data_IF_755464278109
#
_entry.id   IF_755464278109
#
_cell.length_a   1.000
_cell.length_b   1.000
_cell.length_c   1.000
_cell.angle_alpha   90.00
_cell.angle_beta   90.00
_cell.angle_gamma   90.00
#
_symmetry.space_group_name_H-M   'P 1'
#
loop_
_entity.id
_entity.type
_entity.pdbx_description
1 polymer ?
#
# COMPACT_ATOMS: atom_id res chain seq x y z
N UNK A 1 -15.56 3.00 -10.28
CA UNK A 1 -15.05 3.24 -8.96
C UNK A 1 -13.67 2.43 -9.35
N UNK A 2 -12.20 2.79 -8.34
CA UNK A 2 -11.10 2.28 -8.28
C UNK A 2 -10.67 1.09 -7.40
N UNK A 3 -10.22 -0.22 -7.53
CA UNK A 3 -10.25 -1.15 -6.47
C UNK A 3 -8.48 -0.73 -5.75
N UNK A 4 -7.70 -0.55 -6.83
CA UNK A 4 -6.24 -0.33 -6.49
C UNK A 4 -5.95 1.30 -6.70
N UNK A 5 -5.23 2.07 -5.82
CA UNK A 5 -4.61 3.07 -6.02
C UNK A 5 -3.12 3.42 -5.98
N UNK A 6 -1.99 3.69 -6.70
CA UNK A 6 -0.64 3.65 -6.80
C UNK A 6 -0.57 5.40 -6.32
N UNK A 7 -0.23 5.72 -4.90
CA UNK A 7 0.46 7.18 -4.51
C UNK A 7 1.63 7.28 -4.43
N UNK A 8 2.00 8.42 -5.19
CA UNK A 8 3.50 9.17 -4.44
C UNK A 8 3.11 10.41 -3.70
N UNK A 9 4.44 10.79 -3.40
CA UNK A 9 4.07 12.02 -2.61
C UNK A 9 3.12 11.89 -1.65
N UNK A 10 2.67 11.08 -0.41
CA UNK A 10 1.45 10.84 0.04
C UNK A 10 1.41 12.31 1.11
N UNK A 11 0.45 12.92 1.77
CA UNK A 11 0.06 13.75 2.45
C UNK A 11 0.15 12.83 3.70
N UNK A 12 1.05 12.70 4.51
CA UNK A 12 1.47 12.24 5.77
C UNK A 12 1.28 13.14 6.93
N UNK A 13 0.39 12.95 7.85
CA UNK A 13 0.16 13.74 9.21
C UNK A 13 1.08 13.32 10.16
N UNK A 14 0.84 14.73 11.71
CA UNK A 14 2.09 14.47 12.32
C UNK A 14 1.87 13.09 13.38
N UNK A 15 1.26 12.11 12.91
CA UNK A 15 1.04 10.69 13.98
C UNK A 15 1.98 10.08 12.37
N UNK A 16 2.40 10.20 11.90
CA UNK A 16 3.18 9.66 10.93
C UNK A 16 1.86 9.08 9.70
N UNK A 17 0.66 9.10 9.65
CA UNK A 17 -0.45 8.18 8.61
C UNK A 17 -1.05 9.26 7.64
N UNK A 18 -1.16 8.49 6.97
CA UNK A 18 -1.77 9.27 5.32
C UNK A 18 -3.48 9.69 5.83
N UNK A 19 -3.73 10.25 5.51
CA UNK A 19 -5.30 10.71 5.27
C UNK A 19 -6.48 9.63 5.35
N UNK A 20 -7.04 8.60 6.48
CA UNK A 20 -7.65 7.48 5.97
C UNK A 20 -9.24 7.78 5.22
N UNK A 21 -9.10 7.24 3.93
CA UNK A 21 -9.98 7.20 3.20
C UNK A 21 -10.72 5.78 3.72
N UNK A 22 -12.03 6.04 3.92
CA UNK A 22 -12.92 4.83 4.53
C UNK A 22 -13.26 3.58 3.51
N UNK A 23 -13.05 4.07 2.12
CA UNK A 23 -13.52 2.91 0.96
C UNK A 23 -11.60 2.17 1.14
N UNK A 24 -11.00 2.59 1.67
CA UNK A 24 -9.40 1.83 1.29
C UNK A 24 -8.68 1.54 2.51
N UNK A 25 -7.87 0.24 2.45
CA UNK A 25 -6.66 0.14 3.88
C UNK A 25 -5.86 1.12 2.59
N UNK A 26 -4.80 1.37 3.45
CA UNK A 26 -3.62 2.01 3.05
C UNK A 26 -2.53 1.13 3.52
N UNK A 27 -1.86 0.70 2.60
CA UNK A 27 -0.63 -0.06 2.42
C UNK A 27 0.59 0.85 2.46
N UNK A 28 1.75 0.93 3.51
CA UNK A 28 2.74 1.74 3.23
C UNK A 28 4.09 0.70 2.69
N UNK A 29 5.10 1.28 2.66
CA UNK A 29 6.31 0.55 2.82
C UNK A 29 6.21 0.02 4.35
N UNK A 30 7.53 -1.24 4.15
CA UNK A 30 7.44 -1.57 4.98
C UNK A 30 8.71 -1.13 6.55
N UNK A 31 9.15 -0.28 6.12
CA UNK A 31 10.27 0.46 6.72
C UNK A 31 9.29 1.80 7.36
N UNK A 32 8.10 1.68 7.42
CA UNK A 32 7.32 2.87 7.36
C UNK A 32 7.05 3.14 9.14
N UNK A 33 6.85 2.16 10.00
CA UNK A 33 6.91 2.44 11.18
C UNK A 33 8.43 2.59 12.06
N UNK A 34 9.45 2.54 11.39
CA UNK A 34 10.16 3.45 11.62
C UNK A 34 10.96 4.48 11.42
N UNK A 35 10.77 4.59 9.82
CA UNK A 35 10.46 5.79 8.83
C UNK A 35 9.53 6.41 8.23
N UNK A 36 8.25 7.18 9.23
CA UNK A 36 7.38 7.82 8.79
C UNK A 36 7.94 8.80 8.11
N UNK A 37 9.15 9.37 8.45
CA UNK A 37 9.31 10.93 7.60
C UNK A 37 9.82 10.91 6.29
N UNK A 38 10.34 9.42 6.06
CA UNK A 38 10.30 9.11 4.98
C UNK A 38 9.65 8.36 4.12
N UNK A 39 8.76 7.95 4.06
CA UNK A 39 7.37 7.65 3.57
C UNK A 39 6.66 8.15 2.37
N UNK A 40 7.26 8.13 0.90
CA UNK A 40 6.90 8.62 -0.08
C UNK A 40 6.14 8.16 -1.04
N UNK A 41 5.61 6.77 -0.72
CA UNK A 41 4.77 5.85 -1.64
C UNK A 41 3.82 5.27 -0.75
N UNK A 42 2.59 4.91 -1.35
CA UNK A 42 1.73 3.93 -0.72
C UNK A 42 1.08 3.40 -1.88
N UNK A 43 0.54 1.82 -1.10
CA UNK A 43 -1.04 1.82 -2.05
C UNK A 43 -2.11 1.55 -1.18
N UNK A 44 -3.25 2.48 -2.09
CA UNK A 44 -4.82 2.31 -1.16
C UNK A 44 -5.30 1.36 -2.20
N UNK A 45 -5.77 -0.09 -0.94
CA UNK A 45 -6.54 -1.22 -1.59
C UNK A 45 -7.96 -1.01 -0.92
N UNK A 46 -8.92 -1.14 -2.12
CA UNK A 46 -10.03 -1.00 -1.38
C UNK A 46 -10.72 -1.83 -0.42
N UNK A 47 -11.24 -1.29 0.64
CA UNK A 47 -11.72 -2.57 1.72
C UNK A 47 -12.74 -3.57 1.09
N UNK A 48 -13.58 -3.29 -0.19
CA UNK A 48 -14.09 -4.62 -0.93
C UNK A 48 -12.85 -5.97 -1.10
N UNK A 49 -11.40 -5.77 -1.78
CA UNK A 49 -10.34 -6.84 -1.23
C UNK A 49 -9.87 -7.24 0.14
N UNK A 50 -10.82 -8.00 0.50
CA UNK A 50 -10.24 -8.56 2.07
C UNK A 50 -8.86 -9.12 2.29
N UNK A 51 -8.89 -8.86 3.72
CA UNK A 51 -7.01 -8.63 3.66
C UNK A 51 -6.49 -9.48 3.98
N UNK A 52 -7.14 -10.76 3.59
CA UNK A 52 -6.29 -12.56 2.88
C UNK A 52 -5.87 -12.94 1.42
N UNK A 53 -7.00 -11.68 0.79
CA UNK A 53 -6.68 -11.65 -0.57
C UNK A 53 -5.87 -10.62 -1.51
N UNK A 54 -4.76 -10.09 -0.30
CA UNK A 54 -3.28 -9.56 -0.95
C UNK A 54 -2.07 -9.70 0.08
N UNK A 55 -0.97 -10.17 -0.45
CA UNK A 55 0.25 -10.12 0.93
C UNK A 55 1.16 -8.83 0.20
N UNK A 56 2.03 -7.83 1.50
CA UNK A 56 2.85 -7.25 1.06
C UNK A 56 3.83 -7.96 0.81
N UNK A 57 4.78 -7.35 -0.20
CA UNK A 57 6.30 -7.78 -0.55
C UNK A 57 7.37 -7.49 0.40
N UNK A 58 8.10 -8.13 1.06
CA UNK A 58 9.05 -8.10 2.03
C UNK A 58 10.23 -6.97 1.25
N UNK A 59 10.03 -6.10 0.28
CA UNK A 59 10.89 -4.94 -0.02
C UNK A 59 11.35 -3.92 0.95
N UNK A 60 12.76 -3.63 1.09
CA UNK A 60 13.54 -2.87 2.32
C UNK A 60 13.62 -1.66 1.54
N UNK A 61 12.84 -0.86 1.37
CA UNK A 61 13.10 0.41 0.63
C UNK A 61 11.61 1.66 1.40
N UNK A 62 12.02 2.61 1.68
CA UNK A 62 11.19 3.84 1.96
C UNK A 62 10.55 4.47 0.30
N UNK A 63 10.73 4.18 -0.67
CA UNK A 63 10.28 4.41 -1.97
C UNK A 63 9.79 3.17 -2.68
N UNK A 64 9.48 2.35 -1.78
CA UNK A 64 8.70 1.04 -3.10
C UNK A 64 7.67 0.91 -1.69
N UNK A 65 6.46 0.55 -2.23
CA UNK A 65 5.45 -0.42 -2.05
C UNK A 65 5.26 -1.24 -2.73
N UNK A 66 5.31 -3.04 -2.38
CA UNK A 66 4.95 -3.74 -3.26
C UNK A 66 3.76 -4.75 -2.78
N UNK A 67 2.93 -5.13 -3.50
CA UNK A 67 1.56 -6.06 -3.11
C UNK A 67 1.62 -7.01 -3.96
N UNK A 68 0.96 -8.43 -3.96
CA UNK A 68 0.50 -9.07 -4.40
C UNK A 68 -1.02 -10.10 -4.12
N UNK A 69 -1.83 -9.35 -5.26
CA UNK A 69 -3.14 -9.34 -4.75
C UNK A 69 -3.77 -10.44 -5.88
N UNK A 70 -4.63 -11.37 -4.52
CA UNK A 70 -5.20 -12.51 -5.28
C UNK A 70 -6.56 -12.29 -6.33
N UNK A 71 -6.47 -12.58 -7.62
CA UNK A 71 -7.34 -12.79 -8.29
C UNK A 71 -8.32 -13.87 -8.55
N UNK A 72 -8.00 -14.71 -8.56
CA UNK A 72 -8.39 -16.12 -8.59
C UNK A 72 -8.09 -17.61 -7.51
N UNK A 73 -8.51 -18.42 -7.65
CA UNK A 73 -7.22 -19.46 -6.70
C UNK A 73 -5.97 -19.94 -7.31
N UNK A 74 -6.15 -19.81 -8.90
CA UNK A 74 -5.03 -19.61 -8.98
C UNK A 74 -4.09 -18.98 -9.72
N UNK A 75 -4.86 -16.86 -9.50
CA UNK A 75 -3.88 -16.15 -10.27
C UNK A 75 -3.71 -14.82 -9.59
N UNK A 76 -2.25 -14.96 -9.64
CA UNK A 76 -2.10 -13.32 -8.80
C UNK A 76 -1.67 -12.05 -9.55
N UNK A 77 -1.86 -11.27 -8.75
CA UNK A 77 -0.96 -10.20 -10.31
C UNK A 77 0.30 -9.14 -8.95
N UNK A 78 1.09 -9.30 -8.98
CA UNK A 78 2.47 -8.29 -8.52
C UNK A 78 2.11 -6.77 -9.16
N UNK A 79 1.71 -6.01 -7.76
CA UNK A 79 1.83 -4.19 -8.08
C UNK A 79 2.95 -3.78 -7.15
N UNK A 80 4.12 -3.30 -7.92
CA UNK A 80 4.91 -2.51 -7.21
C UNK A 80 4.70 -0.79 -7.40
N UNK A 81 4.77 -0.30 -6.89
CA UNK A 81 4.39 1.36 -6.68
C UNK A 81 6.14 1.46 -6.30
N UNK A 82 6.57 2.39 -7.15
CA UNK A 82 8.00 3.19 -7.36
C UNK A 82 7.81 4.54 -7.04
N UNK A 83 8.76 5.57 -6.25
CA UNK A 83 8.66 7.22 -6.46
C UNK A 83 9.73 7.30 -7.25
#
# INVERSE_FOLDING_TARGET
SYNIILQQEPWIDHDGWSRAIQQFNTIYPIMHDTQKDKTQVVIFLSTQIMSDHYIQLPINSPDVVGVYVKCSPESWIQIINIY
#
